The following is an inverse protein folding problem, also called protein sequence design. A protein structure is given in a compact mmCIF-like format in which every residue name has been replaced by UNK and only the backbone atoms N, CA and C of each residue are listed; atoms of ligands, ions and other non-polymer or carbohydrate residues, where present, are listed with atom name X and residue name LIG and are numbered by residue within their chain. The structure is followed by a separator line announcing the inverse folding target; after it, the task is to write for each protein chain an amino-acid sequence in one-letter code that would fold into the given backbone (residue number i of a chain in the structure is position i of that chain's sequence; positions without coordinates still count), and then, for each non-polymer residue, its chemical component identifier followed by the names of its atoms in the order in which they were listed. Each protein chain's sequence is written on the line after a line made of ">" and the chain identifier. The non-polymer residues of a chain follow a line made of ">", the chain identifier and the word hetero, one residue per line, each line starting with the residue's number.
data_IF_237003174827
#
_entry.id   IF_237003174827
#
_cell.length_a   1.000
_cell.length_b   1.000
_cell.length_c   1.000
_cell.angle_alpha   90.00
_cell.angle_beta   90.00
_cell.angle_gamma   90.00
#
_symmetry.space_group_name_H-M   'P 1'
#
loop_
_entity.id
_entity.type
_entity.pdbx_description
1 polymer ?
#
# COMPACT_ATOMS: atom_id res chain seq x y z
N UNK A 1 -40.47 10.36 -42.32
CA UNK A 1 -41.13 9.81 -43.24
C UNK A 1 -40.47 8.76 -44.16
N UNK A 2 -40.89 7.22 -43.82
CA UNK A 2 -41.64 6.96 -43.98
C UNK A 2 -41.74 6.30 -46.03
N UNK A 3 -42.09 5.31 -46.70
CA UNK A 3 -41.86 4.01 -46.25
C UNK A 3 -41.54 3.55 -47.86
N UNK A 4 -40.31 2.27 -48.07
CA UNK A 4 -40.95 0.88 -48.54
C UNK A 4 -41.68 0.83 -50.17
N UNK A 5 -41.52 0.50 -51.03
CA UNK A 5 -41.43 -1.08 -51.31
C UNK A 5 -40.86 -1.82 -52.50
N UNK A 6 -40.35 -2.49 -52.87
CA UNK A 6 -40.32 -4.07 -53.31
C UNK A 6 -41.22 -4.62 -54.89
N UNK A 7 -40.41 -4.94 -55.58
CA UNK A 7 -40.75 -6.83 -56.05
C UNK A 7 -39.63 -7.10 -56.30
N UNK A 8 -38.99 -8.23 -55.60
CA UNK A 8 -39.37 -9.58 -56.14
C UNK A 8 -39.15 -10.41 -57.66
N UNK A 9 -38.49 -11.14 -57.56
CA UNK A 9 -38.34 -12.24 -58.42
C UNK A 9 -37.20 -13.42 -58.35
N UNK A 10 -38.04 -14.31 -58.18
CA UNK A 10 -37.67 -16.24 -58.36
C UNK A 10 -36.75 -16.62 -59.35
N UNK A 11 -36.31 -17.06 -59.47
CA UNK A 11 -35.34 -17.98 -60.45
C UNK A 11 -34.09 -19.04 -60.87
N UNK A 12 -34.25 -20.06 -60.84
CA UNK A 12 -33.20 -20.89 -60.06
C UNK A 12 -31.94 -21.17 -61.56
N UNK A 13 -30.76 -20.92 -61.12
CA UNK A 13 -30.07 -21.63 -62.18
C UNK A 13 -28.64 -22.99 -60.93
N UNK A 14 -28.96 -23.82 -61.02
CA UNK A 14 -27.95 -25.15 -60.82
C UNK A 14 -26.69 -25.02 -61.48
N UNK A 15 -25.20 -24.48 -60.77
CA UNK A 15 -23.96 -25.04 -60.75
C UNK A 15 -22.87 -25.21 -59.75
N UNK A 16 -22.84 -26.70 -60.08
CA UNK A 16 -21.68 -27.44 -58.93
C UNK A 16 -20.96 -27.36 -59.39
N UNK A 17 -19.76 -26.87 -57.61
CA UNK A 17 -18.83 -26.14 -57.16
C UNK A 17 -18.61 -26.71 -55.91
N UNK A 18 -17.27 -27.74 -55.80
CA UNK A 18 -16.64 -27.87 -54.60
C UNK A 18 -16.40 -27.13 -53.49
N UNK A 19 -16.51 -27.27 -52.25
CA UNK A 19 -16.21 -26.23 -51.55
C UNK A 19 -14.27 -26.22 -51.12
N UNK A 20 -13.43 -25.71 -51.07
CA UNK A 20 -12.26 -25.84 -50.47
C UNK A 20 -11.96 -26.60 -49.19
N UNK A 21 -10.93 -26.91 -48.88
CA UNK A 21 -10.72 -27.76 -47.24
C UNK A 21 -10.52 -26.53 -46.33
N UNK A 22 -11.86 -26.73 -45.14
CA UNK A 22 -11.80 -25.74 -44.05
C UNK A 22 -9.96 -25.95 -43.82
N UNK A 23 -9.08 -24.69 -43.42
CA UNK A 23 -8.24 -23.98 -42.80
C UNK A 23 -8.60 -24.09 -41.41
N UNK A 24 -8.15 -25.17 -40.77
CA UNK A 24 -7.78 -25.13 -39.34
C UNK A 24 -6.81 -23.88 -39.00
N UNK A 25 -7.92 -22.91 -38.50
CA UNK A 25 -7.16 -21.69 -37.69
C UNK A 25 -6.08 -22.38 -36.79
N UNK A 26 -4.98 -21.98 -36.40
CA UNK A 26 -4.21 -22.25 -34.91
C UNK A 26 -5.02 -22.04 -34.13
N UNK A 27 -5.36 -22.87 -33.15
CA UNK A 27 -6.10 -22.97 -31.87
C UNK A 27 -4.99 -21.92 -31.07
N UNK A 28 -5.45 -20.44 -30.79
CA UNK A 28 -4.58 -20.13 -30.10
C UNK A 28 -4.18 -19.99 -28.26
N UNK A 29 -3.07 -20.35 -28.10
CA UNK A 29 -2.81 -21.15 -26.58
C UNK A 29 -3.79 -20.11 -25.66
N UNK A 30 -4.54 -20.63 -25.15
CA UNK A 30 -4.89 -20.25 -23.60
C UNK A 30 -4.63 -18.92 -23.20
N UNK A 31 -4.64 -17.70 -23.40
CA UNK A 31 -4.26 -16.25 -22.90
C UNK A 31 -3.73 -16.90 -21.68
N UNK A 32 -2.09 -16.95 -20.70
CA UNK A 32 -1.48 -16.95 -20.07
C UNK A 32 -2.50 -15.45 -19.13
N UNK A 33 -3.48 -15.42 -17.79
CA UNK A 33 -3.79 -14.84 -17.27
C UNK A 33 -2.62 -14.16 -16.43
N UNK A 34 -2.34 -12.95 -17.11
CA UNK A 34 -0.98 -12.18 -16.45
C UNK A 34 -1.36 -11.32 -15.52
N UNK A 35 -0.58 -10.63 -14.28
CA UNK A 35 -1.09 -10.60 -13.45
C UNK A 35 -1.22 -9.15 -12.76
N UNK A 36 -1.49 -8.19 -14.57
CA UNK A 36 -1.84 -7.24 -14.96
C UNK A 36 -4.25 -6.89 -14.33
N UNK A 37 -4.79 -8.05 -14.48
CA UNK A 37 -5.79 -8.21 -14.63
C UNK A 37 -6.47 -7.66 -13.09
N UNK A 38 -5.27 -7.38 -11.83
CA UNK A 38 -6.06 -7.69 -10.65
C UNK A 38 -6.23 -6.33 -10.16
N UNK A 39 -7.14 -5.19 -10.23
CA UNK A 39 -6.90 -3.55 -9.82
C UNK A 39 -6.91 -3.64 -8.27
N UNK A 40 -6.16 -2.43 -8.05
CA UNK A 40 -6.51 -2.56 -6.43
C UNK A 40 -8.21 -2.22 -5.70
N UNK A 41 -8.15 -2.84 -5.21
CA UNK A 41 -9.80 -2.45 -4.08
C UNK A 41 -9.65 -1.61 -3.44
N UNK A 42 -8.74 -1.04 -3.01
CA UNK A 42 -8.17 0.50 -2.45
C UNK A 42 -8.72 1.90 -2.50
N UNK A 43 -9.44 1.91 -3.85
CA UNK A 43 -9.95 3.00 -4.38
C UNK A 43 -9.02 3.74 -5.81
N UNK A 44 -9.39 4.43 -6.39
CA UNK A 44 -8.72 4.85 -7.44
C UNK A 44 -8.74 6.59 -6.56
N UNK A 45 -6.90 6.98 -6.60
CA UNK A 45 -7.54 8.28 -6.78
C UNK A 45 -7.63 9.40 -7.65
N UNK A 46 -8.75 10.44 -7.56
CA UNK A 46 -9.02 11.24 -8.79
C UNK A 46 -7.85 12.26 -9.19
N UNK A 47 -6.94 12.55 -8.11
CA UNK A 47 -5.47 13.28 -8.44
C UNK A 47 -4.78 12.30 -9.67
N UNK A 48 -4.25 12.98 -10.06
CA UNK A 48 -3.04 13.04 -11.22
C UNK A 48 -1.79 11.84 -10.42
N UNK A 49 -1.86 12.11 -9.26
CA UNK A 49 -0.77 11.18 -8.29
C UNK A 49 0.15 9.92 -8.93
N UNK A 50 0.57 9.87 -9.09
CA UNK A 50 1.29 8.15 -9.82
C UNK A 50 1.81 7.62 -8.59
N UNK A 51 2.18 6.11 -8.98
CA UNK A 51 2.72 5.36 -7.80
C UNK A 51 4.21 5.80 -7.45
N UNK A 52 4.81 6.70 -8.02
CA UNK A 52 6.59 7.03 -7.73
C UNK A 52 5.97 8.34 -6.55
N UNK A 53 4.65 9.21 -6.89
CA UNK A 53 4.24 10.47 -5.74
C UNK A 53 3.83 9.79 -4.77
N UNK A 54 3.16 8.87 -4.67
CA UNK A 54 2.24 8.26 -3.42
C UNK A 54 3.62 7.37 -2.38
N UNK A 55 4.49 6.84 -3.48
CA UNK A 55 6.12 6.84 -2.45
C UNK A 55 6.86 7.37 -1.99
N UNK A 56 6.62 8.01 -2.06
CA UNK A 56 7.19 9.07 -2.01
C UNK A 56 6.75 10.32 -0.96
N UNK A 57 5.43 10.20 -0.85
CA UNK A 57 4.86 11.09 0.02
C UNK A 57 4.97 10.05 1.18
N UNK A 58 4.29 9.04 1.57
CA UNK A 58 4.47 7.62 2.32
C UNK A 58 5.69 7.57 2.96
N UNK A 59 6.67 7.42 2.34
CA UNK A 59 8.01 7.70 2.86
C UNK A 59 8.26 8.90 3.50
N UNK A 60 7.73 9.87 3.26
CA UNK A 60 7.89 11.27 4.11
C UNK A 60 6.99 11.78 5.42
N UNK A 61 5.78 10.43 5.15
CA UNK A 61 5.10 10.17 6.56
C UNK A 61 5.70 9.46 7.33
N UNK A 62 6.54 8.43 6.89
CA UNK A 62 7.19 7.05 7.78
C UNK A 62 8.46 7.74 8.40
N UNK A 63 9.33 8.90 7.73
CA UNK A 63 9.84 9.66 8.01
C UNK A 63 10.05 10.34 9.33
N UNK A 64 8.43 11.36 9.02
CA UNK A 64 7.99 12.19 10.04
C UNK A 64 7.81 11.62 11.07
N UNK A 65 7.03 10.79 11.26
CA UNK A 65 6.42 10.25 12.86
C UNK A 65 7.88 9.04 13.49
N UNK A 66 8.54 8.83 12.58
CA UNK A 66 10.06 7.89 13.23
C UNK A 66 10.85 8.96 13.98
N UNK A 67 10.98 9.94 13.65
CA UNK A 67 11.40 11.02 14.36
C UNK A 67 10.84 11.88 16.06
N UNK A 68 9.39 11.81 15.78
CA UNK A 68 8.82 12.43 17.27
C UNK A 68 9.00 11.13 17.91
N UNK A 69 9.29 10.32 17.87
CA UNK A 69 9.17 9.63 18.84
C UNK A 69 11.02 9.24 20.05
N UNK A 70 11.87 10.04 19.45
CA UNK A 70 12.89 10.36 19.90
C UNK A 70 12.84 11.34 19.92
N UNK A 71 12.92 12.09 21.73
CA UNK A 71 12.62 13.74 22.21
C UNK A 71 14.29 13.56 22.54
N UNK A 72 15.15 13.47 21.89
CA UNK A 72 17.23 14.02 22.41
C UNK A 72 17.62 14.76 20.89
N UNK A 73 17.83 15.96 21.09
CA UNK A 73 18.82 16.72 19.79
C UNK A 73 19.59 15.41 19.36
N UNK A 74 20.01 15.40 18.48
CA UNK A 74 21.33 14.95 17.57
C UNK A 74 22.26 16.02 17.66
N UNK A 75 23.77 15.94 18.32
CA UNK A 75 24.62 16.65 18.08
C UNK A 75 25.32 16.30 17.07
N UNK A 76 25.11 17.07 16.09
CA UNK A 76 26.14 16.91 14.34
C UNK A 76 27.67 16.12 14.74
N UNK A 77 28.07 15.27 14.79
CA UNK A 77 28.81 15.04 14.09
C UNK A 77 29.67 15.38 12.93
N UNK A 78 30.13 16.39 13.26
CA UNK A 78 30.98 17.07 11.15
C UNK A 78 32.26 16.57 11.80
N UNK A 79 32.78 15.58 10.99
CA UNK A 79 34.26 15.51 10.37
C UNK A 79 35.02 16.91 10.34
N UNK A 80 35.71 17.22 11.04
CA UNK A 80 36.41 18.02 11.17
C UNK A 80 38.32 17.31 11.78
N UNK A 81 39.20 17.62 11.07
CA UNK A 81 40.37 17.47 11.67
C UNK A 81 41.31 18.40 12.03
N UNK A 82 41.80 18.13 13.07
CA UNK A 82 43.17 18.69 13.71
C UNK A 82 43.43 19.82 14.95
N UNK A 83 43.64 19.96 15.93
CA UNK A 83 45.35 20.19 16.23
C UNK A 83 45.00 20.39 17.95
N UNK A 84 46.64 20.17 18.53
CA UNK A 84 46.63 19.86 19.70
C UNK A 84 46.45 20.54 20.99
N UNK A 85 46.09 20.32 22.22
CA UNK A 85 46.82 20.91 23.07
C UNK A 85 46.90 20.26 24.43
N UNK A 86 47.92 20.35 25.67
CA UNK A 86 47.68 19.94 26.83
C UNK A 86 46.81 20.45 27.87
N UNK A 87 46.26 20.07 29.08
CA UNK A 87 47.00 20.17 30.16
C UNK A 87 45.43 20.99 31.45
N UNK A 88 45.78 20.01 32.11
CA UNK A 88 45.07 20.54 34.01
C UNK A 88 43.50 19.70 34.30
N UNK A 89 43.95 18.95 35.36
CA UNK A 89 43.47 18.42 36.71
C UNK A 89 42.10 19.03 36.95
N UNK A 90 41.11 18.42 37.40
CA UNK A 90 40.41 17.53 38.60
C UNK A 90 39.36 18.15 39.16
N UNK A 91 38.32 17.13 39.86
CA UNK A 91 38.05 16.17 40.04
C UNK A 91 36.38 15.96 40.16
N UNK A 92 35.41 15.13 40.47
CA UNK A 92 34.26 14.74 40.92
C UNK A 92 33.23 13.62 40.32
N UNK A 93 33.16 12.29 40.75
CA UNK A 93 31.59 12.06 40.91
C UNK A 93 30.92 11.88 39.49
N UNK A 94 30.64 10.99 38.57
CA UNK A 94 29.83 10.05 39.13
C UNK A 94 29.75 8.65 38.37
N UNK A 95 29.74 7.27 38.82
CA UNK A 95 29.49 6.19 38.01
C UNK A 95 28.22 6.23 37.75
N UNK A 96 27.83 6.45 36.10
CA UNK A 96 26.74 5.84 35.38
C UNK A 96 26.89 5.63 34.35
N UNK A 97 26.81 4.25 34.40
CA UNK A 97 27.12 3.22 32.92
C UNK A 97 25.52 3.42 32.79
N UNK A 98 25.29 3.93 31.21
CA UNK A 98 23.87 3.78 31.19
C UNK A 98 24.27 3.80 29.59
N UNK A 99 23.32 2.59 29.21
CA UNK A 99 23.49 2.30 27.36
C UNK A 99 23.31 3.29 26.28
N UNK A 100 24.04 3.52 25.46
CA UNK A 100 23.42 4.60 24.15
C UNK A 100 22.15 3.59 23.54
N UNK A 101 21.26 4.40 23.13
CA UNK A 101 19.83 3.60 22.77
C UNK A 101 19.54 4.90 21.94
N UNK A 102 19.50 4.91 20.54
CA UNK A 102 18.75 5.71 19.14
C UNK A 102 18.27 4.94 18.71
N UNK A 103 16.52 4.89 18.91
CA UNK A 103 15.98 3.82 18.66
C UNK A 103 15.98 3.44 16.87
N UNK A 104 16.59 5.34 16.32
CA UNK A 104 16.59 4.97 15.02
C UNK A 104 18.19 4.34 14.50
N UNK A 105 18.99 4.64 15.26
CA UNK A 105 20.46 3.76 15.44
C UNK A 105 19.79 2.22 15.87
N UNK A 106 19.42 1.91 16.22
CA UNK A 106 19.07 0.22 16.74
C UNK A 106 19.58 -0.30 15.18
N UNK A 107 20.81 -0.62 15.38
CA UNK A 107 21.49 -2.21 14.38
C UNK A 107 20.43 -3.04 14.36
N UNK A 108 19.65 -3.34 13.06
CA UNK A 108 19.02 -4.60 12.95
C UNK A 108 19.87 -5.74 13.14
N UNK A 109 19.20 -6.76 14.27
CA UNK A 109 20.72 -7.99 14.56
C UNK A 109 19.22 -9.41 14.31
N UNK A 110 19.78 -9.96 13.77
CA UNK A 110 19.50 -10.63 12.23
C UNK A 110 19.68 -12.08 12.59
N UNK A 111 19.25 -12.32 14.34
CA UNK A 111 19.31 -13.81 14.79
C UNK A 111 17.82 -13.92 15.47
N UNK A 112 16.59 -13.54 15.77
CA UNK A 112 15.54 -14.25 15.78
C UNK A 112 14.58 -14.47 14.76
N UNK A 113 13.62 -15.87 14.73
CA UNK A 113 13.08 -15.92 14.19
C UNK A 113 11.85 -14.99 13.87
N UNK A 114 11.51 -14.39 13.18
CA UNK A 114 10.19 -13.37 12.65
C UNK A 114 8.92 -14.07 13.77
N UNK A 115 8.23 -13.32 14.37
CA UNK A 115 7.04 -13.52 14.90
C UNK A 115 5.75 -13.14 13.90
N UNK A 116 6.16 -12.70 13.68
CA UNK A 116 5.08 -12.17 12.39
C UNK A 116 4.87 -13.24 11.17
N UNK A 117 6.63 -13.29 10.85
CA UNK A 117 6.77 -14.72 9.90
C UNK A 117 6.62 -15.74 10.23
N UNK A 118 5.85 -16.48 12.03
CA UNK A 118 5.62 -17.50 12.22
C UNK A 118 3.64 -17.67 12.77
N UNK A 119 3.89 -16.36 12.65
CA UNK A 119 1.97 -16.12 13.28
C UNK A 119 1.42 -16.17 11.37
N UNK A 120 2.06 -15.95 10.54
CA UNK A 120 2.13 -16.16 8.90
C UNK A 120 1.68 -17.63 8.59
N UNK A 121 2.39 -18.00 9.16
CA UNK A 121 2.94 -19.62 8.48
C UNK A 121 4.14 -19.37 7.85
N UNK A 122 4.82 -18.17 7.42
CA UNK A 122 5.92 -18.25 6.40
C UNK A 122 7.54 -18.76 6.81
N UNK A 123 7.88 -19.99 6.06
CA UNK A 123 9.20 -20.31 6.27
C UNK A 123 10.08 -19.37 6.81
N UNK A 124 11.09 -19.31 8.13
CA UNK A 124 12.17 -18.44 7.67
C UNK A 124 13.55 -19.83 6.86
N UNK A 125 14.63 -18.66 6.20
CA UNK A 125 15.44 -19.38 5.57
C UNK A 125 16.29 -19.98 6.36
N UNK A 126 15.80 -21.24 6.94
CA UNK A 126 16.60 -21.70 7.76
C UNK A 126 16.89 -23.45 7.97
N UNK A 127 15.86 -24.00 7.49
CA UNK A 127 15.77 -24.99 7.96
C UNK A 127 15.70 -26.28 6.45
N UNK A 128 16.34 -26.20 5.68
CA UNK A 128 17.09 -26.86 4.46
C UNK A 128 18.27 -27.66 5.01
N UNK A 129 18.70 -28.50 5.89
CA UNK A 129 19.53 -29.11 6.32
C UNK A 129 19.92 -29.95 4.76
N UNK A 130 20.99 -29.15 4.51
CA UNK A 130 22.17 -30.16 3.84
C UNK A 130 23.72 -30.73 4.79
N UNK A 131 23.72 -31.77 4.60
CA UNK A 131 24.68 -32.96 4.84
C UNK A 131 25.72 -32.67 4.37
N UNK A 132 26.65 -31.94 5.14
CA UNK A 132 27.93 -31.81 4.80
C UNK A 132 28.82 -30.86 4.33
N UNK A 133 29.66 -30.01 4.97
CA UNK A 133 31.35 -29.94 4.40
C UNK A 133 31.58 -28.94 5.54
N UNK A 134 33.30 -29.00 5.77
CA UNK A 134 33.64 -28.41 6.88
C UNK A 134 34.04 -26.89 7.17
N UNK A 135 35.06 -26.93 7.99
CA UNK A 135 35.00 -25.35 8.55
C UNK A 135 36.00 -24.85 7.22
N UNK A 136 35.89 -23.97 6.19
CA UNK A 136 36.52 -23.44 5.12
C UNK A 136 35.72 -21.74 5.37
N UNK A 137 36.94 -20.81 5.85
CA UNK A 137 36.82 -19.46 5.75
C UNK A 137 36.28 -18.84 4.33
N UNK A 138 35.08 -18.11 4.24
CA UNK A 138 34.96 -17.24 3.49
C UNK A 138 34.98 -15.97 4.02
N UNK A 139 35.59 -15.00 3.81
CA UNK A 139 35.26 -13.17 3.64
C UNK A 139 33.38 -12.81 3.78
N UNK A 140 32.68 -12.94 4.66
CA UNK A 140 31.79 -12.63 4.97
C UNK A 140 31.80 -10.89 4.85
N UNK A 141 31.26 -10.09 3.62
CA UNK A 141 31.01 -8.35 3.43
C UNK A 141 30.39 -7.95 4.58
N UNK A 142 30.96 -7.56 5.67
CA UNK A 142 30.51 -7.15 6.64
C UNK A 142 28.90 -6.02 6.57
N UNK A 143 27.90 -6.86 6.56
CA UNK A 143 26.53 -6.08 6.33
C UNK A 143 26.79 -5.29 7.07
N UNK A 144 26.71 -3.69 6.37
CA UNK A 144 26.55 -2.61 7.80
C UNK A 144 25.45 -2.79 8.60
N UNK A 145 25.59 -2.20 9.59
CA UNK A 145 23.99 -1.90 10.46
C UNK A 145 23.18 -1.82 9.95
N UNK A 146 21.78 -2.25 9.46
CA UNK A 146 20.92 -1.65 8.18
C UNK A 146 19.88 -1.00 9.35
N UNK A 147 19.92 -0.31 9.39
CA UNK A 147 18.14 0.59 10.26
C UNK A 147 17.13 0.42 9.32
N UNK A 148 15.94 0.28 10.56
CA UNK A 148 14.75 0.16 10.01
C UNK A 148 14.63 1.65 8.78
N UNK A 149 15.08 2.92 9.05
CA UNK A 149 14.95 3.76 8.36
C UNK A 149 15.59 3.72 7.22
N UNK A 150 16.78 3.13 7.24
CA UNK A 150 17.62 3.05 5.88
C UNK A 150 17.02 1.55 5.25
N UNK A 151 16.27 -0.11 5.88
CA UNK A 151 15.68 -0.90 5.44
C UNK A 151 14.72 -0.23 4.28
N UNK A 152 13.45 0.45 5.08
CA UNK A 152 12.53 1.15 4.37
C UNK A 152 13.17 2.07 3.12
N UNK A 153 14.07 2.97 3.18
CA UNK A 153 14.66 3.68 1.96
C UNK A 153 14.71 2.49 1.24
N UNK A 154 15.38 1.55 1.27
CA UNK A 154 16.11 0.54 0.42
C UNK A 154 14.46 -0.17 -0.38
N UNK A 155 13.50 -0.59 0.24
CA UNK A 155 12.77 -0.98 -0.13
C UNK A 155 11.81 -0.42 -0.65
N UNK A 156 11.44 1.34 -0.94
CA UNK A 156 10.82 1.93 -1.18
C UNK A 156 11.33 2.41 -2.83
N UNK A 157 13.07 2.07 -2.77
CA UNK A 157 13.69 2.87 -3.92
C UNK A 157 13.97 4.09 -3.64
N UNK A 158 13.90 4.61 -2.61
CA UNK A 158 13.96 6.26 -2.52
C UNK A 158 15.68 6.41 -2.46
N UNK A 159 15.86 7.42 -3.59
CA UNK A 159 17.43 8.08 -3.05
C UNK A 159 17.71 8.94 -2.12
N UNK A 160 19.17 8.57 -1.78
CA UNK A 160 19.48 9.22 -0.95
C UNK A 160 19.88 10.31 -1.01
N UNK A 161 19.63 11.04 -1.78
CA UNK A 161 19.79 12.13 -1.96
C UNK A 161 18.19 13.19 -1.29
N UNK A 162 16.94 12.44 -1.83
CA UNK A 162 16.22 12.63 -1.15
C UNK A 162 15.77 12.49 0.30
N UNK A 163 16.02 11.39 0.57
CA UNK A 163 16.28 11.17 1.58
C UNK A 163 17.07 12.28 2.99
N UNK A 164 17.93 12.45 1.91
CA UNK A 164 18.98 13.30 3.34
C UNK A 164 18.13 14.92 3.14
N UNK A 165 18.07 15.35 2.24
CA UNK A 165 17.00 16.51 1.92
C UNK A 165 16.16 16.57 2.74
N UNK A 166 14.73 15.05 2.97
CA UNK A 166 13.62 15.35 3.66
C UNK A 166 14.13 15.03 5.16
N UNK A 167 15.45 14.27 5.40
CA UNK A 167 15.45 14.19 6.90
C UNK A 167 16.33 16.08 7.10
N UNK A 168 16.31 16.70 6.80
CA UNK A 168 17.13 17.78 6.52
C UNK A 168 16.46 18.44 7.15
N UNK A 169 15.17 18.89 6.24
CA UNK A 169 13.72 19.49 5.90
C UNK A 169 12.86 18.99 7.30
N UNK A 170 12.88 17.77 7.46
CA UNK A 170 12.35 17.51 8.87
C UNK A 170 13.26 17.79 10.25
N UNK A 171 14.54 18.09 10.27
CA UNK A 171 15.14 18.75 11.66
C UNK A 171 14.56 20.17 11.54
N UNK A 172 14.33 20.98 11.09
CA UNK A 172 14.08 22.35 10.88
C UNK A 172 12.97 22.26 11.07
N UNK A 173 11.96 21.35 11.16
CA UNK A 173 10.41 21.67 11.18
C UNK A 173 10.24 21.43 12.92
N UNK A 174 10.94 20.07 13.36
CA UNK A 174 11.39 19.70 14.62
C UNK A 174 11.30 20.65 15.31
N UNK A 175 12.66 21.72 15.08
CA UNK A 175 12.85 22.62 15.71
C UNK A 175 12.15 23.77 15.78
N UNK A 176 10.93 23.90 15.02
CA UNK A 176 10.02 25.00 15.05
C UNK A 176 8.63 24.61 15.60
N UNK A 177 8.86 23.36 16.18
CA UNK A 177 7.42 22.52 16.26
C UNK A 177 7.72 22.50 18.38
N UNK A 178 8.22 23.52 18.52
CA UNK A 178 8.27 23.16 20.20
C UNK A 178 7.10 23.09 20.85
N UNK A 179 6.60 22.29 21.05
CA UNK A 179 5.31 21.64 21.93
C UNK A 179 4.31 21.20 21.71
N UNK A 180 4.46 20.83 19.63
CA UNK A 180 3.69 20.16 18.75
C UNK A 180 3.90 18.77 17.95
N UNK A 181 2.67 18.00 18.07
CA UNK A 181 3.23 16.25 17.62
C UNK A 181 3.04 16.68 16.53
N UNK A 182 3.66 15.33 15.64
CA UNK A 182 3.52 15.79 14.18
C UNK A 182 2.54 15.66 13.29
N UNK A 183 1.36 14.86 14.47
CA UNK A 183 -0.11 14.43 13.68
C UNK A 183 -0.98 16.07 14.01
N UNK A 184 -0.40 16.79 14.08
CA UNK A 184 -0.86 18.30 14.60
C UNK A 184 -0.43 19.26 13.12
N UNK A 185 0.14 18.31 12.05
CA UNK A 185 1.32 19.25 11.07
C UNK A 185 0.82 18.54 9.80
N UNK A 186 0.13 19.43 8.42
CA UNK A 186 0.11 19.20 7.66
C UNK A 186 1.64 18.91 6.53
N UNK A 187 2.07 18.09 6.87
CA UNK A 187 3.43 17.76 6.24
C UNK A 187 3.72 18.26 5.04
N UNK A 188 2.76 17.85 3.66
CA UNK A 188 3.84 18.87 2.48
C UNK A 188 3.78 19.94 2.32
N UNK A 189 2.92 20.74 3.53
CA UNK A 189 2.75 22.31 3.71
C UNK A 189 4.24 22.46 4.16
N UNK A 190 4.13 21.99 5.56
CA UNK A 190 5.93 22.29 6.15
C UNK A 190 7.18 21.65 5.07
N UNK A 191 7.03 20.82 4.56
CA UNK A 191 8.12 21.14 3.37
C UNK A 191 8.24 21.88 2.61
N UNK A 192 6.85 22.43 1.65
CA UNK A 192 7.20 23.27 1.26
C UNK A 192 7.90 24.74 1.99
N UNK A 193 7.59 25.01 3.19
CA UNK A 193 8.39 26.13 4.02
C UNK A 193 9.59 25.89 3.86
N UNK A 194 10.27 24.70 4.42
CA UNK A 194 11.28 24.42 4.73
C UNK A 194 12.27 24.48 3.64
N UNK A 195 12.04 24.01 2.48
CA UNK A 195 12.49 23.41 1.42
C UNK A 195 12.92 24.53 0.28
N UNK A 196 14.33 24.98 -0.04
CA UNK A 196 14.27 26.12 -1.20
C UNK A 196 15.24 25.62 -2.57
N UNK A 197 14.82 26.48 -3.68
CA UNK A 197 15.30 25.54 -4.81
C UNK A 197 16.75 24.82 -4.51
N UNK A 198 17.69 26.10 -3.55
CA UNK A 198 18.81 25.82 -3.65
C UNK A 198 19.48 23.79 -3.21
N UNK A 199 18.31 23.45 -2.46
CA UNK A 199 18.18 22.33 -1.90
C UNK A 199 17.86 21.79 -3.01
N UNK A 200 18.04 21.54 -4.34
CA UNK A 200 17.94 21.04 -5.23
C UNK A 200 19.26 20.61 -6.49
N UNK A 201 19.00 19.59 -6.88
CA UNK A 201 20.27 19.52 -7.76
C UNK A 201 19.85 20.35 -9.29
N UNK A 202 18.45 20.51 -9.75
CA UNK A 202 18.08 21.47 -10.69
C UNK A 202 16.69 22.13 -10.56
N UNK A 203 16.12 22.62 -11.22
CA UNK A 203 15.04 23.71 -11.64
C UNK A 203 13.98 22.21 -11.88
N UNK A 204 13.87 21.29 -12.49
CA UNK A 204 12.89 20.62 -12.22
C UNK A 204 12.94 19.34 -11.66
N UNK A 205 13.35 19.26 -11.16
CA UNK A 205 13.55 18.00 -10.08
C UNK A 205 12.83 19.04 -8.72
N UNK A 206 12.76 20.41 -8.23
CA UNK A 206 12.37 21.82 -7.67
C UNK A 206 10.62 21.32 -7.69
N UNK A 207 10.49 21.89 -9.34
CA UNK A 207 9.31 21.82 -9.94
C UNK A 207 8.22 21.07 -9.74
N UNK A 208 8.83 19.58 -10.29
CA UNK A 208 8.27 18.49 -9.96
C UNK A 208 7.88 18.11 -8.05
N UNK A 209 9.20 18.06 -7.30
CA UNK A 209 8.64 18.06 -5.93
C UNK A 209 7.34 19.18 -5.36
N UNK A 210 7.53 20.16 -5.66
CA UNK A 210 6.25 20.79 -5.18
C UNK A 210 5.51 21.04 -6.18
N UNK A 211 5.07 20.61 -7.15
CA UNK A 211 3.63 19.85 -7.86
C UNK A 211 3.46 18.68 -7.19
N UNK A 212 4.16 17.49 -7.60
CA UNK A 212 3.54 16.87 -6.04
C UNK A 212 3.11 17.06 -4.74
N UNK A 213 3.88 18.05 -3.51
CA UNK A 213 3.08 17.86 -2.61
C UNK A 213 2.00 19.14 -2.59
N UNK A 214 1.71 19.74 -3.81
CA UNK A 214 0.82 20.51 -4.25
C UNK A 214 -0.46 19.59 -4.83
N UNK A 215 -0.14 18.74 -5.54
CA UNK A 215 -1.35 17.53 -5.82
C UNK A 215 -1.97 16.49 -4.14
N UNK A 216 -0.67 16.48 -3.53
CA UNK A 216 -1.10 16.06 -2.32
C UNK A 216 -2.21 16.45 -1.45
N UNK A 217 -1.74 18.15 -1.27
CA UNK A 217 -2.66 18.81 -0.85
C UNK A 217 -4.49 18.87 -1.68
N UNK A 218 -4.17 18.89 -2.74
CA UNK A 218 -5.64 18.72 -3.11
C UNK A 218 -6.26 17.68 -3.02
N UNK A 219 -5.21 15.98 -3.58
CA UNK A 219 -6.01 15.03 -3.06
C UNK A 219 -6.81 15.16 -1.47
N UNK A 220 -6.01 15.11 -0.73
CA UNK A 220 -6.56 14.98 0.64
C UNK A 220 -7.58 16.21 1.57
N UNK A 221 -7.45 17.29 0.88
CA UNK A 221 -8.06 18.67 1.33
C UNK A 221 -9.38 18.86 0.43
N UNK A 222 -8.80 18.41 -0.09
CA UNK A 222 -10.32 18.98 -1.76
C UNK A 222 -10.63 17.93 -2.19
N UNK A 223 -10.25 16.91 -2.75
CA UNK A 223 -10.96 15.39 -3.67
C UNK A 223 -11.36 14.31 -2.47
N UNK A 224 -10.59 14.20 -1.96
CA UNK A 224 -10.87 12.88 -0.47
C UNK A 224 -10.37 13.46 0.87
N UNK A 225 -11.48 14.58 1.56
CA UNK A 225 -11.32 15.21 2.81
C UNK A 225 -12.10 14.36 3.84
N UNK A 226 -11.25 14.05 4.82
CA UNK A 226 -12.35 12.95 5.74
C UNK A 226 -13.49 13.62 6.14
N UNK A 227 -13.70 15.05 6.49
CA UNK A 227 -14.94 15.62 7.16
C UNK A 227 -15.29 16.60 5.48
N UNK A 228 -16.66 16.16 5.25
CA UNK A 228 -17.08 16.65 3.94
C UNK A 228 -16.82 18.30 3.52
N UNK A 229 -17.02 18.57 2.63
CA UNK A 229 -16.55 19.62 2.26
C UNK A 229 -18.17 20.55 1.88
N UNK A 230 -18.08 21.69 2.20
CA UNK A 230 -19.22 22.69 1.98
C UNK A 230 -19.06 23.01 0.24
N UNK A 231 -20.02 23.06 -0.27
CA UNK A 231 -19.82 23.72 -2.19
C UNK A 231 -19.48 25.75 -1.99
N UNK A 232 -19.75 26.15 -1.01
CA UNK A 232 -19.48 26.92 -0.45
C UNK A 232 -18.39 27.83 0.22
N UNK A 233 -17.56 26.68 0.44
CA UNK A 233 -16.10 26.85 1.41
C UNK A 233 -15.06 27.60 0.82
N UNK A 234 -14.60 28.88 1.63
CA UNK A 234 -13.79 29.93 0.48
C UNK A 234 -12.49 29.42 0.49
N UNK A 235 -12.18 28.75 1.71
CA UNK A 235 -10.76 28.36 2.11
C UNK A 235 -10.70 27.20 0.81
N UNK A 236 -11.58 26.18 0.49
CA UNK A 236 -11.59 25.26 -0.49
C UNK A 236 -11.15 25.85 -1.74
N UNK A 237 -11.88 27.07 -2.29
CA UNK A 237 -12.27 27.64 -3.58
C UNK A 237 -10.55 28.23 -3.89
N UNK A 238 -10.23 28.85 -2.67
CA UNK A 238 -8.66 29.10 -2.70
C UNK A 238 -7.88 28.66 -3.05
N UNK A 239 -7.52 27.25 -2.26
CA UNK A 239 -6.78 26.54 -2.45
C UNK A 239 -6.57 26.05 -3.58
N UNK A 240 -8.18 25.52 -4.33
CA UNK A 240 -7.87 25.22 -6.16
C UNK A 240 -7.08 26.51 -6.76
N UNK A 241 -7.73 27.76 -6.56
CA UNK A 241 -7.20 28.84 -7.38
C UNK A 241 -5.35 28.88 -7.00
N UNK A 242 -5.03 28.73 -5.90
CA UNK A 242 -3.50 28.49 -5.93
C UNK A 242 -2.74 27.41 -6.63
N UNK A 243 -3.59 26.03 -6.56
CA UNK A 243 -2.84 25.05 -7.00
C UNK A 243 -3.19 25.53 -8.65
N UNK A 244 -4.02 25.68 -9.12
CA UNK A 244 -4.34 26.04 -10.67
C UNK A 244 -3.11 26.62 -10.91
N UNK A 245 -3.13 27.57 -10.12
CA UNK A 245 -2.24 28.96 -10.56
C UNK A 245 -0.62 28.34 -10.58
N UNK A 246 -0.26 27.79 -9.89
CA UNK A 246 1.09 27.15 -9.39
C UNK A 246 1.44 25.74 -10.27
N UNK A 247 0.96 25.25 -11.37
CA UNK A 247 0.27 24.69 -12.44
C UNK A 247 0.98 25.40 -13.51
N UNK A 248 0.83 26.90 -13.75
CA UNK A 248 1.10 27.91 -14.92
C UNK A 248 2.43 28.80 -14.44
N UNK A 249 2.70 28.71 -13.17
CA UNK A 249 3.73 29.44 -12.17
C UNK A 249 4.00 29.16 -10.61
N UNK A 250 5.34 28.29 -10.90
CA UNK A 250 5.75 27.68 -9.85
C UNK A 250 5.35 28.92 -8.54
N UNK A 251 5.67 28.02 -7.33
CA UNK A 251 4.62 29.31 -6.15
C UNK A 251 6.20 28.97 -5.26
N UNK A 252 6.45 30.83 -5.09
CA UNK A 252 7.95 31.07 -4.62
C UNK A 252 7.88 30.58 -3.15
N UNK A 253 8.69 29.38 -2.65
CA UNK A 253 8.93 28.81 -1.29
C UNK A 253 9.27 29.50 -0.15
N UNK A 254 9.02 29.78 1.23
CA UNK A 254 9.62 30.27 1.93
C UNK A 254 8.39 30.77 2.89
N UNK A 255 9.06 30.73 4.13
CA UNK A 255 8.07 31.38 5.20
C UNK A 255 7.32 32.60 5.25
N UNK A 256 8.31 33.84 4.62
CA UNK A 256 8.04 35.56 4.45
C UNK A 256 7.35 35.54 3.60
N UNK A 257 7.05 34.37 2.65
CA UNK A 257 6.31 34.83 1.11
C UNK A 257 4.95 34.97 1.37
N UNK A 258 4.22 36.19 0.23
CA UNK A 258 3.10 36.19 0.85
C UNK A 258 1.85 35.21 0.36
N UNK A 259 2.63 34.81 -0.83
CA UNK A 259 1.36 33.62 -1.54
C UNK A 259 1.50 32.29 -1.08
N UNK A 260 2.89 32.41 0.43
CA UNK A 260 3.01 30.77 1.04
C UNK A 260 2.17 31.26 2.11
N UNK A 261 2.18 32.49 2.92
CA UNK A 261 1.03 32.63 3.82
C UNK A 261 -0.44 32.65 3.32
N UNK A 262 -0.99 32.88 2.20
CA UNK A 262 -2.26 32.71 1.62
C UNK A 262 -2.31 31.36 1.30
N UNK A 263 -1.85 30.56 1.00
CA UNK A 263 -1.86 28.86 0.81
C UNK A 263 -1.96 28.05 2.24
N UNK A 264 -0.64 28.59 3.35
CA UNK A 264 -1.07 28.07 4.63
C UNK A 264 -2.00 28.63 5.07
N UNK A 265 -2.83 29.78 5.13
CA UNK A 265 -4.25 29.64 5.68
C UNK A 265 -5.26 28.98 5.26
N UNK A 266 -5.59 28.91 3.84
CA UNK A 266 -5.68 28.37 3.32
C UNK A 266 -6.13 26.37 3.47
N UNK A 267 -4.90 25.72 3.62
CA UNK A 267 -4.51 24.34 4.05
C UNK A 267 -4.59 23.98 5.38
N UNK A 268 -4.45 25.24 6.19
CA UNK A 268 -4.29 24.88 7.79
C UNK A 268 -6.27 25.11 8.30
N UNK A 269 -7.07 25.90 7.36
CA UNK A 269 -8.44 25.99 7.98
C UNK A 269 -9.11 24.74 7.05
N UNK A 270 -8.72 24.39 6.21
CA UNK A 270 -9.33 22.86 5.86
C UNK A 270 -8.88 21.35 6.57
N UNK A 271 -7.56 21.70 6.72
CA UNK A 271 -7.25 20.77 7.64
C UNK A 271 -7.39 20.26 9.01
N UNK A 272 -7.50 21.76 10.21
CA UNK A 272 -7.92 21.88 11.22
C UNK A 272 -9.41 21.81 11.70
N UNK A 273 -10.50 21.01 10.70
CA UNK A 273 -11.37 21.08 10.90
C UNK A 273 -12.14 20.10 11.99
N UNK A 274 -12.29 20.22 12.96
CA UNK A 274 -12.75 19.41 13.92
C UNK A 274 -14.19 18.42 13.52
N UNK A 275 -14.02 17.32 13.60
CA UNK A 275 -14.98 15.81 13.28
C UNK A 275 -16.03 15.78 14.49
N UNK A 276 -16.07 17.27 15.36
CA UNK A 276 -17.08 17.43 16.70
C UNK A 276 -16.14 16.33 18.12
N UNK A 277 -14.53 15.96 18.09
CA UNK A 277 -14.31 15.32 18.77
C UNK A 277 -12.78 16.86 18.99
N UNK A 278 -12.33 16.72 20.39
CA UNK A 278 -11.34 17.57 21.21
C UNK A 278 -10.32 17.28 20.34
N UNK A 279 -9.90 16.92 19.61
CA UNK A 279 -8.71 16.38 19.01
C UNK A 279 -8.09 17.64 18.41
N UNK A 280 -6.75 18.37 18.67
CA UNK A 280 -5.99 18.79 18.23
C UNK A 280 -5.31 18.42 16.68
N UNK A 281 -6.19 17.26 16.31
CA UNK A 281 -5.62 16.64 14.89
C UNK A 281 -5.81 17.22 13.77
N UNK A 282 -4.72 16.91 12.33
CA UNK A 282 -4.59 17.70 11.35
C UNK A 282 -5.24 16.79 9.94
N UNK A 283 -6.36 16.98 9.88
CA UNK A 283 -7.16 16.02 8.80
C UNK A 283 -6.54 15.91 7.46
N UNK A 284 -5.19 15.93 6.89
CA UNK A 284 -4.78 16.38 5.66
C UNK A 284 -4.35 14.85 5.07
N UNK A 285 -4.60 13.70 5.45
CA UNK A 285 -4.09 12.20 4.68
C UNK A 285 -4.94 11.53 5.42
N UNK A 286 -5.92 11.04 5.75
CA UNK A 286 -6.71 10.20 6.75
C UNK A 286 -7.76 10.09 6.06
N UNK A 287 -8.49 10.66 4.68
CA UNK A 287 -9.70 10.45 3.98
C UNK A 287 -9.47 9.24 2.86
N UNK A 288 -10.60 8.51 2.76
CA UNK A 288 -9.96 7.73 1.64
C UNK A 288 -10.46 8.47 0.37
N UNK A 289 -9.79 7.95 -0.53
CA UNK A 289 -9.18 6.52 -0.65
C UNK A 289 -7.51 6.72 -0.48
N UNK A 290 -7.73 8.17 0.06
CA UNK A 290 -5.43 8.71 0.26
C UNK A 290 -4.90 8.00 1.35
N UNK A 291 -5.80 8.09 2.22
CA UNK A 291 -4.52 6.94 3.39
C UNK A 291 -4.87 5.62 2.90
N UNK A 292 -5.48 5.03 2.42
CA UNK A 292 -5.39 3.21 2.29
C UNK A 292 -4.07 3.31 1.31
N UNK A 293 -4.04 3.83 0.14
CA UNK A 293 -2.72 4.16 -0.92
C UNK A 293 -2.08 4.27 -0.77
N UNK A 294 -1.72 5.57 0.86
CA UNK A 294 -0.42 5.80 1.02
C UNK A 294 0.35 4.09 2.03
N UNK A 295 -1.04 3.66 2.77
CA UNK A 295 -0.32 2.64 3.26
C UNK A 295 -0.58 1.49 2.76
N UNK A 296 -0.86 1.05 1.60
CA UNK A 296 -0.39 0.11 1.09
C UNK A 296 1.01 0.18 0.20
N UNK A 297 1.34 1.78 -0.07
CA UNK A 297 2.58 1.49 -0.13
C UNK A 297 3.69 1.28 0.97
N UNK A 298 3.05 1.64 1.72
CA UNK A 298 4.21 1.23 3.26
C UNK A 298 4.07 -0.42 3.45
N UNK A 299 3.06 -1.19 3.36
CA UNK A 299 2.91 -2.40 3.48
C UNK A 299 3.68 -3.07 2.81
N UNK A 300 3.93 -2.41 1.09
CA UNK A 300 4.84 -3.15 -0.01
C UNK A 300 6.23 -3.39 0.50
N UNK A 301 6.44 -2.60 1.58
CA UNK A 301 7.93 -2.87 1.99
C UNK A 301 8.27 -3.99 2.25
N UNK A 302 7.47 -4.76 3.47
CA UNK A 302 7.11 -6.10 3.84
C UNK A 302 7.99 -7.06 3.11
N UNK A 303 8.08 -6.74 1.85
CA UNK A 303 8.76 -7.83 0.99
C UNK A 303 10.04 -7.65 -0.10
N UNK A 304 10.81 -8.18 0.23
CA UNK A 304 12.01 -8.19 -0.37
C UNK A 304 11.97 -7.72 -1.90
N UNK A 305 12.56 -6.26 -2.27
CA UNK A 305 12.59 -5.76 -3.65
C UNK A 305 14.01 -6.24 -4.74
N UNK A 306 14.51 -7.67 -4.05
CA UNK A 306 15.24 -8.45 -4.43
C UNK A 306 14.87 -10.05 -4.65
N UNK A 307 13.45 -10.35 -4.25
CA UNK A 307 12.64 -11.44 -4.44
C UNK A 307 11.55 -11.00 -3.52
N UNK A 308 10.31 -10.71 -4.38
CA UNK A 308 9.70 -10.25 -4.46
C UNK A 308 8.50 -11.14 -3.84
N UNK A 309 8.69 -12.41 -3.84
CA UNK A 309 8.06 -13.60 -3.12
C UNK A 309 8.39 -13.69 -1.44
N UNK A 310 9.78 -13.25 -0.88
CA UNK A 310 9.77 -13.48 -0.11
C UNK A 310 9.48 -12.07 0.86
N UNK A 311 9.64 -12.36 2.45
CA UNK A 311 8.90 -11.15 3.11
C UNK A 311 10.49 -10.95 4.26
N UNK A 312 10.23 -9.75 4.05
CA UNK A 312 11.85 -8.99 4.36
C UNK A 312 12.37 -9.96 6.41
N UNK A 313 13.16 -10.12 6.79
CA UNK A 313 13.55 -10.25 7.97
C UNK A 313 13.12 -9.69 8.86
N UNK A 314 13.14 -8.83 8.93
CA UNK A 314 12.98 -7.60 9.97
C UNK A 314 11.87 -6.60 9.76
N UNK A 315 10.73 -7.71 8.90
CA UNK A 315 9.30 -7.30 9.34
C UNK A 315 8.24 -7.01 10.38
N UNK A 316 8.90 -7.54 11.78
CA UNK A 316 8.41 -6.99 12.75
C UNK A 316 9.14 -5.98 13.07
N UNK A 317 10.17 -5.47 13.28
CA UNK A 317 10.56 -4.09 13.55
C UNK A 317 10.17 -3.30 12.64
N UNK A 318 10.12 -3.42 11.34
CA UNK A 318 9.47 -2.75 10.07
C UNK A 318 7.80 -2.50 9.83
N UNK A 319 7.23 -3.58 10.40
CA UNK A 319 5.68 -2.79 11.02
C UNK A 319 5.59 -2.13 11.93
N UNK A 320 6.30 -2.02 13.24
CA UNK A 320 6.32 -1.48 14.50
C UNK A 320 6.18 0.00 13.69
N UNK A 321 7.29 -0.25 12.89
CA UNK A 321 7.39 1.30 12.81
C UNK A 321 6.54 2.13 11.62
N UNK A 322 5.79 1.09 10.40
CA UNK A 322 4.79 1.59 9.73
C UNK A 322 3.28 1.61 10.78
N UNK A 323 3.23 0.84 11.93
CA UNK A 323 2.27 1.59 12.53
C UNK A 323 2.38 2.84 13.56
N UNK A 324 3.46 3.35 13.86
CA UNK A 324 3.44 4.87 13.96
C UNK A 324 2.82 5.72 13.16
N UNK A 325 2.17 5.34 11.61
CA UNK A 325 1.85 6.45 10.49
C UNK A 325 0.48 6.58 10.83
N UNK A 326 0.01 5.38 11.27
CA UNK A 326 -1.72 5.34 11.87
C UNK A 326 -2.18 6.38 12.21
N UNK A 327 -2.02 7.34 13.19
CA UNK A 327 -2.52 8.30 13.32
C UNK A 327 -2.41 9.09 12.39
N UNK A 328 -1.58 9.60 11.47
CA UNK A 328 -1.97 10.58 10.24
C UNK A 328 -2.37 9.64 9.31
N UNK A 329 -2.83 9.02 8.97
CA UNK A 329 -3.25 8.40 8.39
C UNK A 329 -4.75 8.03 8.37
N UNK A 330 -4.92 8.07 9.67
CA UNK A 330 -6.55 7.49 10.29
C UNK A 330 -6.34 5.97 9.81
N UNK A 331 -5.92 4.96 10.22
CA UNK A 331 -5.23 3.73 10.07
C UNK A 331 -6.17 3.17 11.24
N UNK A 332 -7.18 2.20 11.54
CA UNK A 332 -6.86 1.52 12.93
C UNK A 332 -6.35 -0.08 12.71
N UNK A 333 -6.56 -1.07 13.30
CA UNK A 333 -6.66 -2.28 13.40
C UNK A 333 -6.84 -3.22 12.25
N UNK A 334 -8.62 -3.01 12.30
CA UNK A 334 -9.38 -3.35 11.04
C UNK A 334 -8.97 -3.31 9.63
N UNK A 335 -8.55 -1.74 9.47
CA UNK A 335 -8.18 -1.50 8.34
C UNK A 335 -6.65 -1.93 7.86
N UNK A 336 -6.16 -1.85 8.90
CA UNK A 336 -4.83 -2.96 8.59
C UNK A 336 -5.30 -4.55 8.64
N UNK A 337 -5.73 -4.95 9.24
CA UNK A 337 -6.15 -6.65 8.64
C UNK A 337 -6.39 -6.54 7.59
N UNK A 338 -7.22 -6.07 6.93
CA UNK A 338 -8.19 -6.27 5.46
C UNK A 338 -6.64 -5.24 4.52
N UNK A 339 -6.18 -4.20 4.76
CA UNK A 339 -4.72 -3.96 3.82
C UNK A 339 -3.88 -5.10 3.67
N UNK A 340 -3.06 -5.24 4.85
CA UNK A 340 -2.37 -6.97 4.92
C UNK A 340 -2.65 -7.73 4.23
N UNK A 341 -4.10 -8.54 4.43
CA UNK A 341 -4.93 -9.72 3.59
C UNK A 341 -4.57 -8.90 2.25
N UNK A 342 -4.99 -8.06 1.93
CA UNK A 342 -5.06 -7.63 0.12
C UNK A 342 -3.72 -7.92 0.08
N UNK A 343 -2.73 -7.26 0.44
CA UNK A 343 -1.17 -6.98 -0.02
C UNK A 343 -0.72 -7.95 0.11
N UNK A 344 -0.64 -9.16 0.94
CA UNK A 344 -0.42 -10.43 0.86
C UNK A 344 -0.76 -11.19 -0.45
N UNK A 345 -2.49 -11.17 -0.37
CA UNK A 345 -2.57 -11.64 -1.65
C UNK A 345 -2.19 -10.89 -3.13
N UNK A 346 -2.54 -9.80 -3.00
CA UNK A 346 -1.96 -9.27 -4.49
C UNK A 346 -0.43 -9.76 -4.79
N UNK A 347 0.60 -9.89 -3.70
CA UNK A 347 1.62 -10.35 -3.77
C UNK A 347 1.88 -11.75 -4.37
N UNK A 348 0.86 -12.73 -3.85
CA UNK A 348 0.81 -13.94 -4.33
C UNK A 348 0.18 -14.31 -5.87
N UNK A 349 -0.14 -12.96 -6.18
CA UNK A 349 -0.86 -12.96 -7.53
C UNK A 349 0.05 -12.43 -8.73
N UNK A 350 0.81 -11.21 -8.21
CA UNK A 350 1.94 -10.89 -7.99
C UNK A 350 3.25 -11.46 -9.06
N UNK A 351 3.10 -12.53 -8.09
CA UNK A 351 4.40 -13.16 -8.08
C UNK A 351 4.53 -14.81 -9.27
N UNK A 352 2.83 -14.84 -9.78
CA UNK A 352 3.01 -15.66 -10.96
C UNK A 352 2.44 -17.48 -9.65
N UNK A 353 1.61 -16.43 -8.67
CA UNK A 353 1.29 -17.74 -7.66
C UNK A 353 2.16 -19.32 -7.14
N UNK A 354 3.75 -18.49 -7.34
CA UNK A 354 4.63 -18.92 -6.91
C UNK A 354 4.86 -19.75 -5.65
N UNK A 355 4.43 -18.96 -4.53
CA UNK A 355 4.91 -19.15 -3.18
C UNK A 355 3.65 -19.28 -2.74
N UNK A 356 3.18 -20.22 -2.31
CA UNK A 356 1.58 -20.45 -1.62
C UNK A 356 1.71 -20.11 0.37
N UNK A 357 2.67 -19.79 0.54
CA UNK A 357 3.59 -19.60 1.99
C UNK A 357 2.65 -18.13 2.21
N UNK A 358 2.33 -17.01 0.83
CA UNK A 358 1.62 -16.33 1.12
C UNK A 358 0.41 -16.11 0.98
N UNK A 359 0.44 -16.82 0.45
CA UNK A 359 -1.63 -17.67 0.03
C UNK A 359 -2.14 -17.93 1.34
N UNK A 360 -1.69 -18.97 1.96
CA UNK A 360 -1.70 -19.29 3.35
C UNK A 360 -1.66 -18.25 4.26
N UNK A 361 -0.35 -17.12 4.13
CA UNK A 361 -0.60 -16.07 5.10
C UNK A 361 -1.68 -15.12 4.83
N UNK A 362 -2.32 -14.70 3.80
CA UNK A 362 -3.96 -13.89 3.11
C UNK A 362 -5.08 -15.04 3.90
N UNK A 363 -4.86 -15.73 3.64
CA UNK A 363 -6.26 -16.80 3.82
C UNK A 363 -6.20 -16.39 5.91
N UNK A 364 -5.18 -16.87 6.30
CA UNK A 364 -4.79 -16.85 7.85
C UNK A 364 -5.36 -15.15 8.27
N UNK A 365 -4.70 -14.32 7.52
CA UNK A 365 -5.14 -13.15 7.74
C UNK A 365 -6.67 -12.71 7.72
N UNK A 366 -7.47 -13.55 6.96
CA UNK A 366 -8.87 -13.24 6.87
C UNK A 366 -9.44 -13.89 7.85
N UNK A 367 -9.14 -14.63 8.86
CA UNK A 367 -9.78 -15.15 10.45
C UNK A 367 -9.91 -13.57 11.00
N UNK A 368 -8.76 -12.43 11.13
CA UNK A 368 -9.16 -11.22 11.62
C UNK A 368 -10.13 -10.84 11.06
N UNK A 369 -10.11 -10.54 10.07
CA UNK A 369 -11.30 -9.85 8.82
C UNK A 369 -12.37 -10.14 9.56
N UNK A 370 -12.41 -11.37 9.20
CA UNK A 370 -13.72 -11.78 9.51
C UNK A 370 -14.37 -11.56 10.62
N UNK A 371 -13.62 -11.72 11.96
CA UNK A 371 -13.62 -10.60 13.09
C UNK A 371 -14.12 -9.51 13.58
N UNK A 372 -13.48 -8.93 12.94
CA UNK A 372 -13.50 -7.01 12.58
C UNK A 372 -14.84 -6.90 12.22
N UNK A 373 -15.08 -7.45 10.39
CA UNK A 373 -16.71 -7.53 10.24
C UNK A 373 -17.82 -7.35 10.75
N UNK A 374 -17.76 -8.93 11.62
CA UNK A 374 -18.67 -8.89 12.99
C UNK A 374 -18.98 -7.83 14.01
N UNK A 375 -17.89 -7.51 14.36
CA UNK A 375 -17.11 -6.31 15.58
C UNK A 375 -17.74 -4.58 15.45
N UNK A 376 -17.71 -4.63 14.04
CA UNK A 376 -17.75 -2.76 13.71
C UNK A 376 -19.05 -2.98 13.02
N UNK A 377 -19.64 -1.79 12.84
CA UNK A 377 -20.87 -1.28 11.90
C UNK A 377 -20.27 0.03 11.29
N UNK A 378 -19.12 0.25 11.42
CA UNK A 378 -18.79 1.64 10.51
C UNK A 378 -19.08 1.13 8.89
N UNK A 379 -19.67 2.28 8.14
CA UNK A 379 -20.47 1.70 6.60
C UNK A 379 -18.64 2.48 6.23
N UNK A 380 -17.87 2.90 6.22
CA UNK A 380 -16.53 3.26 5.02
C UNK A 380 -15.80 2.12 5.41
N UNK A 381 -15.91 1.08 6.56
CA UNK A 381 -15.10 0.05 6.40
C UNK A 381 -15.85 -0.84 5.57
N UNK A 382 -17.40 -1.44 6.31
CA UNK A 382 -17.54 -2.16 5.05
C UNK A 382 -17.88 -1.97 3.88
N UNK A 383 -17.82 -1.05 3.40
CA UNK A 383 -17.97 -0.68 1.42
C UNK A 383 -16.54 -0.97 1.16
N UNK A 384 -14.72 -0.93 1.70
CA UNK A 384 -14.14 -1.00 1.61
C UNK A 384 -13.34 -2.43 1.50
N UNK A 385 -14.04 -3.16 2.82
CA UNK A 385 -14.33 -4.53 3.37
C UNK A 385 -15.44 -5.03 1.31
N UNK A 386 -15.97 -5.04 1.56
CA UNK A 386 -16.90 -5.69 0.19
C UNK A 386 -16.14 -5.35 -1.25
N UNK A 387 -15.47 -4.26 -1.46
CA UNK A 387 -14.96 -4.14 -2.57
C UNK A 387 -13.53 -5.30 -2.89
N UNK A 388 -13.03 -5.10 -1.18
CA UNK A 388 -11.55 -5.72 -1.42
C UNK A 388 -11.95 -6.92 -1.34
N UNK A 389 -12.86 -7.66 -0.95
CA UNK A 389 -13.18 -9.08 -0.85
C UNK A 389 -13.89 -9.63 -2.14
N UNK A 390 -14.65 -8.92 -2.86
CA UNK A 390 -15.20 -8.93 -3.87
C UNK A 390 -13.88 -9.15 -5.14
N UNK A 391 -13.16 -8.25 -4.50
CA UNK A 391 -12.18 -8.75 -5.96
C UNK A 391 -11.29 -9.94 -5.75
N UNK A 392 -10.51 -10.13 -4.43
CA UNK A 392 -10.31 -11.10 -4.29
C UNK A 392 -11.23 -12.62 -4.97
N UNK A 393 -12.57 -12.38 -4.26
CA UNK A 393 -13.38 -13.51 -4.58
C UNK A 393 -13.31 -13.96 -6.06
N UNK A 394 -13.63 -12.82 -6.83
CA UNK A 394 -13.70 -12.47 -8.42
C UNK A 394 -12.84 -12.95 -8.98
N UNK A 395 -11.10 -12.69 -8.40
CA UNK A 395 -10.01 -13.54 -9.21
C UNK A 395 -9.82 -15.21 -8.69
N UNK A 396 -10.34 -15.43 -7.58
CA UNK A 396 -10.59 -16.73 -7.77
C UNK A 396 -11.45 -17.37 -8.29
N UNK A 397 -13.47 -17.17 -8.32
CA UNK A 397 -13.80 -17.62 -9.02
C UNK A 397 -13.76 -17.95 -10.60
N UNK A 398 -13.12 -16.80 -11.13
CA UNK A 398 -12.54 -17.00 -12.29
C UNK A 398 -11.67 -18.37 -13.37
N UNK A 399 -11.03 -18.37 -11.78
CA UNK A 399 -10.04 -19.86 -12.12
C UNK A 399 -11.44 -21.04 -11.78
N UNK A 400 -11.74 -21.11 -10.40
CA UNK A 400 -12.54 -22.45 -9.89
C UNK A 400 -13.89 -22.48 -10.99
N UNK A 401 -14.67 -21.56 -11.58
CA UNK A 401 -15.30 -21.64 -12.22
C UNK A 401 -14.95 -22.50 -13.66
N UNK A 402 -13.83 -22.69 -13.89
CA UNK A 402 -13.48 -23.31 -14.90
C UNK A 402 -12.00 -24.21 -14.62
N UNK A 403 -12.43 -24.56 -13.27
CA UNK A 403 -11.23 -25.54 -13.21
C UNK A 403 -10.08 -26.49 -13.64
N UNK A 404 -11.43 -27.31 -14.20
CA UNK A 404 -10.06 -28.25 -15.70
C UNK A 404 -9.43 -27.52 -16.53
N UNK A 405 -9.41 -26.22 -16.92
CA UNK A 405 -8.79 -25.72 -18.27
C UNK A 405 -7.85 -25.03 -17.58
N UNK A 406 -7.96 -24.72 -16.20
CA UNK A 406 -7.43 -23.29 -15.19
C UNK A 406 -5.91 -24.29 -14.58
N UNK A 407 -6.25 -25.44 -14.37
CA UNK A 407 -5.17 -26.10 -13.39
C UNK A 407 -5.03 -27.78 -13.74
N UNK A 408 -3.78 -27.88 -13.75
CA UNK A 408 -3.23 -28.97 -14.78
C UNK A 408 -2.36 -29.81 -14.10
N UNK A 409 -1.54 -30.91 -14.47
CA UNK A 409 -0.44 -31.35 -13.51
C UNK A 409 0.69 -30.45 -12.42
N UNK A 410 0.97 -28.92 -13.20
CA UNK A 410 2.04 -28.10 -12.68
C UNK A 410 1.87 -27.24 -12.05
N UNK A 411 0.36 -27.12 -11.79
CA UNK A 411 -0.17 -26.21 -10.84
C UNK A 411 -1.49 -26.56 -9.63
N UNK A 412 -1.89 -28.11 -9.54
CA UNK A 412 -2.56 -28.60 -9.10
C UNK A 412 -2.81 -28.10 -7.52
N UNK A 413 -1.19 -28.43 -7.25
CA UNK A 413 -1.32 -28.16 -5.67
C UNK A 413 -1.38 -26.63 -5.32
N UNK A 414 -1.65 -25.65 -5.53
CA UNK A 414 -2.34 -24.41 -5.44
C UNK A 414 -3.99 -24.17 -5.38
N UNK A 415 -4.76 -25.45 -6.18
CA UNK A 415 -6.02 -25.49 -6.19
C UNK A 415 -7.05 -25.04 -4.56
N UNK A 416 -6.04 -26.12 -4.20
CA UNK A 416 -7.02 -26.27 -2.45
C UNK A 416 -6.84 -24.39 -1.67
N UNK A 417 -5.18 -24.13 -1.97
CA UNK A 417 -5.06 -22.86 -1.23
C UNK A 417 -5.98 -22.09 -1.84
N UNK A 418 -6.37 -21.78 -3.22
CA UNK A 418 -7.09 -21.01 -3.65
C UNK A 418 -8.57 -21.03 -3.52
N UNK A 419 -9.32 -22.63 -3.54
CA UNK A 419 -10.37 -23.04 -2.87
C UNK A 419 -10.77 -22.40 -1.78
N UNK A 420 -9.89 -22.53 -0.62
CA UNK A 420 -10.08 -22.04 1.06
C UNK A 420 -9.94 -20.23 1.35
N UNK A 421 -9.28 -19.51 0.15
CA UNK A 421 -9.22 -18.02 0.29
C UNK A 421 -10.79 -17.58 -0.30
N UNK A 422 -11.16 -18.16 -1.17
CA UNK A 422 -12.39 -18.06 -2.18
C UNK A 422 -13.16 -18.18 -1.58
N UNK A 423 -13.80 -19.16 -0.67
CA UNK A 423 -14.63 -19.75 0.44
C UNK A 423 -14.82 -18.83 1.43
N UNK A 424 -13.78 -18.48 1.74
CA UNK A 424 -13.33 -17.71 3.33
C UNK A 424 -14.05 -16.16 2.85
N UNK A 425 -12.98 -15.82 1.88
CA UNK A 425 -14.14 -14.08 1.18
C UNK A 425 -15.80 -14.26 0.89
N UNK A 426 -15.96 -15.13 -0.01
CA UNK A 426 -17.39 -15.53 0.17
C UNK A 426 -18.39 -15.38 1.55
N UNK A 427 -17.88 -16.39 2.11
CA UNK A 427 -18.31 -16.25 3.79
C UNK A 427 -18.42 -14.96 4.37
N UNK A 428 -17.03 -14.44 4.72
CA UNK A 428 -17.41 -12.84 5.01
C UNK A 428 -18.54 -11.87 4.11
N UNK A 429 -17.87 -12.06 3.11
CA UNK A 429 -18.92 -10.83 2.59
C UNK A 429 -20.84 -11.30 2.66
N UNK A 430 -21.02 -12.66 2.41
CA UNK A 430 -22.88 -13.01 2.99
C UNK A 430 -22.80 -12.70 4.48
N UNK A 431 -22.05 -13.05 5.30
CA UNK A 431 -22.39 -12.12 6.95
C UNK A 431 -22.39 -10.89 6.82
N UNK A 432 -21.47 -10.34 6.14
CA UNK A 432 -21.75 -8.89 6.29
C UNK A 432 -22.89 -8.35 5.68
N UNK A 433 -23.14 -8.58 4.38
CA UNK A 433 -24.45 -8.42 3.99
C UNK A 433 -25.94 -8.73 4.75
N UNK A 434 -25.81 -9.89 5.60
CA UNK A 434 -27.06 -10.56 6.44
C UNK A 434 -27.14 -9.77 7.41
N UNK A 435 -26.00 -9.02 8.10
CA UNK A 435 -26.23 -8.27 9.00
C UNK A 435 -26.88 -6.80 8.96
N UNK A 436 -27.33 -6.54 7.59
CA UNK A 436 -27.53 -5.17 6.98
C UNK A 436 -29.17 -5.63 6.65
N UNK A 437 -29.57 -7.15 6.22
CA UNK A 437 -31.22 -7.57 5.72
C UNK A 437 -31.73 -8.18 7.09
N UNK A 438 -31.91 -8.33 8.34
CA UNK A 438 -32.54 -8.71 9.64
C UNK A 438 -32.46 -10.37 9.89
N UNK A 439 -32.51 -10.36 11.27
CA UNK A 439 -32.54 -11.60 11.61
C UNK A 439 -33.71 -12.97 11.11
N UNK A 440 -34.23 -12.75 10.27
CA UNK A 440 -35.69 -13.88 9.65
C UNK A 440 -35.02 -14.56 8.26
N UNK A 441 -34.25 -15.32 8.56
CA UNK A 441 -33.99 -16.98 7.84
C UNK A 441 -32.84 -17.36 8.22
N UNK A 442 -32.86 -18.39 9.59
CA UNK A 442 -32.06 -19.20 10.07
C UNK A 442 -32.26 -20.98 8.87
N UNK A 443 -32.13 -20.30 7.23
CA UNK A 443 -31.57 -21.38 6.94
C UNK A 443 -29.93 -20.66 6.73
N UNK A 444 -29.00 -21.55 7.61
CA UNK A 444 -27.72 -21.90 7.36
C UNK A 444 -27.29 -22.52 5.63
N UNK A 445 -27.65 -21.64 4.79
CA UNK A 445 -27.49 -22.13 3.30
C UNK A 445 -25.55 -22.06 3.95
N UNK A 446 -25.18 -23.74 3.63
CA UNK A 446 -23.54 -23.54 3.85
C UNK A 446 -23.31 -22.96 2.35
N UNK A 447 -22.50 -21.66 2.74
CA UNK A 447 -21.97 -21.12 1.76
C UNK A 447 -20.79 -22.10 0.88
N UNK A 448 -19.96 -22.63 1.59
CA UNK A 448 -18.87 -22.75 1.31
C UNK A 448 -19.31 -24.13 0.16
N UNK A 449 -20.59 -25.30 0.56
CA UNK A 449 -20.54 -26.21 -0.21
C UNK A 449 -21.69 -25.87 -1.53
N UNK A 450 -22.03 -24.43 -1.29
CA UNK A 450 -22.93 -23.88 -2.49
C UNK A 450 -21.81 -23.57 -3.52
N UNK A 451 -20.97 -22.71 -2.98
CA UNK A 451 -20.25 -22.26 -4.02
C UNK A 451 -19.18 -23.40 -4.96
N UNK A 452 -18.51 -24.65 -3.64
CA UNK A 452 -18.21 -25.58 -4.39
C UNK A 452 -18.83 -26.55 -5.59
N UNK A 453 -19.76 -26.50 -4.63
CA UNK A 453 -20.76 -27.38 -6.00
C UNK A 453 -21.05 -26.52 -6.95
N UNK A 454 -21.23 -25.33 -7.39
CA UNK A 454 -21.36 -24.20 -8.66
C UNK A 454 -20.20 -24.44 -9.23
N UNK A 455 -18.91 -24.24 -8.69
CA UNK A 455 -17.62 -24.21 -9.27
C UNK A 455 -17.14 -26.11 -10.13
N UNK A 456 -17.73 -26.99 -9.30
CA UNK A 456 -17.75 -28.43 -9.84
C UNK A 456 -19.06 -28.14 -11.05
N UNK A 457 -20.40 -27.53 -10.96
CA UNK A 457 -21.03 -27.95 -11.51
C UNK A 457 -20.62 -26.95 -13.18
N UNK A 458 -20.17 -25.98 -12.61
CA UNK A 458 -19.73 -24.90 -14.09
C UNK A 458 -18.28 -26.20 -14.94
N UNK A 459 -17.58 -26.29 -14.17
CA UNK A 459 -16.44 -26.27 -14.95
C UNK A 459 -16.35 -28.45 -15.23
N UNK A 460 -17.44 -28.89 -14.93
CA UNK A 460 -17.93 -30.09 -15.67
C UNK A 460 -18.59 -29.93 -16.75
N UNK A 461 -19.70 -28.86 -16.65
CA UNK A 461 -19.96 -28.13 -18.12
C UNK A 461 -19.46 -28.03 -19.10
N UNK A 462 -18.58 -27.37 -18.96
CA UNK A 462 -17.40 -26.82 -19.91
C UNK A 462 -16.62 -27.84 -20.39
N UNK A 463 -16.25 -28.89 -19.75
CA UNK A 463 -15.06 -29.80 -19.26
C UNK A 463 -15.85 -30.73 -20.45
N UNK A 464 -16.75 -31.34 -20.64
CA UNK A 464 -17.72 -32.18 -21.38
C UNK A 464 -18.46 -31.53 -22.97
N UNK A 465 -18.75 -30.00 -22.22
CA UNK A 465 -18.90 -29.44 -23.99
C UNK A 465 -17.67 -29.41 -24.52
N UNK A 466 -16.43 -29.18 -24.42
CA UNK A 466 -15.12 -29.10 -24.84
C UNK A 466 -14.74 -30.84 -25.72
N UNK A 467 -15.50 -31.60 -24.62
CA UNK A 467 -14.74 -33.31 -25.27
C UNK A 467 -15.79 -33.64 -26.09
N UNK A 468 -17.39 -32.91 -26.23
CA UNK A 468 -18.17 -33.62 -27.36
C UNK A 468 -17.84 -32.96 -28.34
N UNK A 469 -16.98 -31.98 -28.97
CA UNK A 469 -16.43 -31.18 -29.93
C UNK A 469 -15.01 -32.09 -30.72
#
# INVERSE_FOLDING_TARGET
>A
MAHLFRDLSLGHSKRESTPPPLQTKPRMPPSKLTSTDLQSPLGQLASQLTDSDLRLTAYDVFLAVCRTSSSKPLSSSSSASNSDSLGYNSPSQNNNHSPNSPALQRSLTSAAASKMKKALGLKSPGSKKSPGSGPGSGEGKSKRPTTVGELMRIQMRIPETVDSRVRRALLRIGGGLVGRRIESVVLPLELLQQLKQSDFTDQQEYDAWQKRNLKVLEAGLLLHPRVSLDKSNNASQRLRQIIHAALDRPIETGKNNESMQVLRSAVMSLASRSDGSFSDSCHWADGIPLNLRLYEMLLETCFDINDETSIVEEVDELMEHIKKTWVVLGINQMLHNLCFAWVLFHRFVATGQVEMDLLYAADGQLVEVAKDAKATKDPDYSKILSSTLTSVLGWAEKRLLAYHDTFDSGNIYTMQGIVSLGVSAAKILVEDVSTEYRRKRKGEVDVARNRIDTYIRSSLRTAFAQASL
#
